data_IF_588365460885
#
_entry.id   IF_588365460885
#
_cell.length_a   1.000
_cell.length_b   1.000
_cell.length_c   1.000
_cell.angle_alpha   90.00
_cell.angle_beta   90.00
_cell.angle_gamma   90.00
#
_symmetry.space_group_name_H-M   'P 1'
#
loop_
_entity.id
_entity.type
_entity.pdbx_description
1 polymer ?
#
# COMPACT_ATOMS: atom_id res chain seq x y z
N UNK A 1 -27.82 1.30 12.25
CA UNK A 1 -26.72 1.69 13.03
C UNK A 1 -25.34 0.93 12.29
N UNK A 2 -24.72 1.51 12.21
CA UNK A 2 -23.52 0.34 11.12
C UNK A 2 -22.61 -0.17 12.45
N UNK A 3 -22.60 -1.28 12.22
CA UNK A 3 -21.30 -2.37 13.05
C UNK A 3 -20.47 -3.13 12.43
N UNK A 4 -19.05 -3.65 12.53
CA UNK A 4 -18.17 -4.35 12.40
C UNK A 4 -18.27 -5.52 13.30
N UNK A 5 -18.63 -7.18 12.27
CA UNK A 5 -18.64 -8.30 13.10
C UNK A 5 -17.72 -9.00 13.14
N UNK A 6 -16.61 -9.49 13.53
CA UNK A 6 -15.76 -10.12 13.27
C UNK A 6 -15.89 -11.46 13.53
N UNK A 7 -16.15 -12.59 13.09
CA UNK A 7 -16.33 -14.13 12.83
C UNK A 7 -14.88 -14.65 13.16
N UNK A 8 -14.30 -15.19 14.01
CA UNK A 8 -13.46 -16.49 13.94
C UNK A 8 -13.51 -16.84 14.85
N UNK A 9 -14.59 -17.86 14.73
CA UNK A 9 -15.26 -19.46 15.74
C UNK A 9 -14.34 -20.38 15.16
N UNK A 10 -14.01 -20.62 13.86
CA UNK A 10 -13.50 -21.29 12.99
C UNK A 10 -12.15 -21.09 13.15
N UNK A 11 -11.21 -21.93 12.65
CA UNK A 11 -9.60 -21.52 12.69
C UNK A 11 -9.44 -21.86 10.82
N UNK A 12 -9.87 -22.21 10.54
CA UNK A 12 -9.69 -21.94 8.65
C UNK A 12 -10.47 -20.86 8.12
N UNK A 13 -10.98 -20.00 8.62
CA UNK A 13 -11.57 -19.14 8.13
C UNK A 13 -12.16 -17.78 9.05
N UNK A 14 -11.60 -16.61 8.36
CA UNK A 14 -11.77 -15.20 9.78
C UNK A 14 -12.71 -14.37 8.94
N UNK A 15 -13.47 -14.18 9.07
CA UNK A 15 -14.62 -13.22 8.71
C UNK A 15 -14.89 -12.16 8.97
N UNK A 16 -14.92 -10.77 8.38
CA UNK A 16 -15.20 -9.59 8.67
C UNK A 16 -16.31 -8.85 7.91
N UNK A 17 -17.80 -8.80 8.57
CA UNK A 17 -18.51 -7.72 8.09
C UNK A 17 -18.95 -6.51 8.18
N UNK A 18 -19.34 -5.74 7.35
CA UNK A 18 -19.97 -4.43 7.82
C UNK A 18 -21.12 -4.12 7.56
N UNK A 19 -21.81 -4.03 7.97
CA UNK A 19 -23.69 -4.08 8.21
C UNK A 19 -24.23 -2.69 8.81
N UNK A 20 -25.47 -2.10 8.07
CA UNK A 20 -26.32 -1.01 8.49
C UNK A 20 -27.52 -1.92 8.84
N UNK A 21 -27.90 -1.89 10.25
CA UNK A 21 -28.66 -2.55 10.56
C UNK A 21 -28.21 -4.08 10.61
N UNK A 22 -29.34 -4.52 9.67
CA UNK A 22 -29.33 -5.73 9.33
C UNK A 22 -28.95 -5.99 7.64
N UNK A 23 -28.59 -4.75 7.25
CA UNK A 23 -28.35 -5.08 5.74
C UNK A 23 -26.17 -5.51 5.53
N UNK A 24 -25.94 -6.29 5.11
CA UNK A 24 -24.50 -6.01 4.80
C UNK A 24 -24.32 -5.27 3.37
N UNK A 25 -23.78 -4.45 4.05
CA UNK A 25 -22.72 -3.35 2.43
C UNK A 25 -21.32 -3.89 2.44
N UNK A 26 -20.45 -4.98 3.01
CA UNK A 26 -19.21 -5.38 2.61
C UNK A 26 -18.71 -6.50 3.74
N UNK A 27 -17.76 -7.51 3.30
CA UNK A 27 -17.52 -8.63 3.59
C UNK A 27 -16.34 -8.90 3.02
N UNK A 28 -15.14 -9.20 4.02
CA UNK A 28 -14.01 -9.74 3.86
C UNK A 28 -13.74 -10.80 4.60
N UNK A 29 -13.37 -12.01 3.86
CA UNK A 29 -12.70 -13.54 4.53
C UNK A 29 -11.46 -13.38 4.15
N UNK A 30 -10.73 -14.06 5.07
CA UNK A 30 -9.41 -14.73 5.12
C UNK A 30 -9.22 -16.12 5.76
N UNK A 31 -9.17 -17.15 4.70
CA UNK A 31 -8.06 -18.37 5.34
C UNK A 31 -6.77 -18.74 5.46
N UNK A 32 -6.75 -19.46 6.27
CA UNK A 32 -5.21 -19.98 6.20
C UNK A 32 -4.34 -20.67 5.11
N UNK A 33 -2.81 -20.07 4.90
CA UNK A 33 -2.65 -20.20 3.43
C UNK A 33 -2.93 -19.93 2.46
N UNK A 34 -4.32 -19.01 2.30
CA UNK A 34 -4.63 -18.37 1.31
C UNK A 34 -4.53 -16.82 1.37
N UNK A 35 -3.00 -16.34 2.38
CA UNK A 35 -3.22 -15.07 2.86
C UNK A 35 -3.22 -13.32 1.32
N UNK A 36 -3.52 -12.86 1.71
CA UNK A 36 -3.44 -11.75 0.60
C UNK A 36 -2.31 -11.25 0.36
N UNK A 37 -1.82 -11.63 -0.66
CA UNK A 37 -0.05 -10.76 -0.80
C UNK A 37 -0.46 -9.63 -1.36
N UNK A 38 -1.28 -8.89 -1.52
CA UNK A 38 -1.69 -7.05 -2.15
C UNK A 38 -1.02 -6.37 -0.93
N UNK A 39 -0.26 -5.55 -1.63
CA UNK A 39 0.30 -4.67 -1.10
C UNK A 39 1.60 -4.93 -0.22
N UNK A 40 1.81 -6.66 0.43
CA UNK A 40 3.35 -6.87 0.42
C UNK A 40 4.60 -6.10 -0.04
N UNK A 41 5.73 -5.80 0.56
CA UNK A 41 6.31 -5.44 0.01
C UNK A 41 7.82 -6.13 -0.35
N UNK A 42 8.49 -6.34 -1.27
CA UNK A 42 9.52 -7.19 -1.25
C UNK A 42 10.95 -6.98 -1.65
N UNK A 43 12.00 -7.17 -1.17
CA UNK A 43 13.12 -6.60 -1.81
C UNK A 43 12.95 -7.55 -2.88
N UNK A 44 13.41 -7.11 -4.00
CA UNK A 44 13.40 -8.41 -5.49
C UNK A 44 14.81 -7.94 -5.97
N UNK A 45 15.21 -8.81 -7.12
CA UNK A 45 16.14 -9.07 -7.86
C UNK A 45 15.69 -8.71 -9.13
N UNK A 46 15.65 -7.73 -9.90
CA UNK A 46 15.89 -8.00 -11.46
C UNK A 46 16.52 -8.96 -12.58
N UNK A 47 15.37 -10.03 -13.12
CA UNK A 47 15.78 -11.12 -13.51
C UNK A 47 16.13 -11.10 -14.93
N UNK A 48 15.32 -10.44 -15.49
CA UNK A 48 15.59 -9.80 -17.49
C UNK A 48 14.81 -9.10 -17.51
N UNK A 49 15.11 -8.01 -18.37
CA UNK A 49 14.32 -6.56 -18.87
C UNK A 49 14.03 -6.90 -20.45
N UNK A 50 12.68 -6.46 -20.48
CA UNK A 50 12.01 -6.43 -21.88
C UNK A 50 11.57 -5.39 -22.42
N UNK A 51 11.86 -4.16 -23.62
CA UNK A 51 11.69 -3.57 -23.94
C UNK A 51 10.57 -3.68 -24.68
N UNK A 52 10.21 -4.89 -25.32
CA UNK A 52 8.79 -5.31 -26.17
C UNK A 52 7.81 -4.80 -25.13
N UNK A 53 7.41 -5.30 -24.19
CA UNK A 53 7.27 -5.11 -23.19
C UNK A 53 6.92 -3.85 -22.06
N UNK A 54 7.66 -2.94 -22.74
CA UNK A 54 8.64 -1.77 -21.50
C UNK A 54 8.59 -1.98 -19.97
N UNK A 55 8.70 -3.74 -20.34
CA UNK A 55 8.74 -4.08 -18.33
C UNK A 55 10.02 -4.78 -18.06
N UNK A 56 9.95 -5.21 -16.79
CA UNK A 56 11.44 -5.99 -16.48
C UNK A 56 10.31 -7.44 -15.68
N UNK A 57 10.86 -8.35 -15.16
CA UNK A 57 10.55 -9.60 -14.81
C UNK A 57 11.87 -9.20 -13.23
N UNK A 58 10.91 -9.49 -12.03
CA UNK A 58 11.22 -9.47 -10.85
C UNK A 58 11.91 -10.51 -10.20
N UNK A 59 12.26 -11.43 -9.90
CA UNK A 59 12.31 -12.55 -8.50
C UNK A 59 12.34 -11.71 -6.96
N UNK A 60 11.04 -12.14 -6.69
CA UNK A 60 10.56 -11.59 -5.40
C UNK A 60 10.72 -12.59 -4.45
N UNK A 61 10.70 -13.82 -4.67
CA UNK A 61 10.66 -15.07 -3.91
C UNK A 61 9.96 -16.01 -3.93
N UNK A 62 8.74 -15.64 -4.91
CA UNK A 62 7.32 -16.37 -5.61
C UNK A 62 8.11 -17.34 -6.78
N UNK A 63 6.96 -18.29 -6.60
CA UNK A 63 7.09 -19.33 -8.05
C UNK A 63 7.11 -18.63 -9.13
N UNK A 64 6.75 -17.52 -9.26
CA UNK A 64 6.45 -16.79 -10.86
C UNK A 64 7.04 -15.09 -10.32
N UNK A 65 7.82 -15.28 -11.30
CA UNK A 65 8.59 -13.81 -11.11
C UNK A 65 7.45 -12.44 -11.63
N UNK A 66 7.17 -11.46 -10.81
CA UNK A 66 6.36 -10.51 -10.62
C UNK A 66 6.91 -9.63 -12.25
N UNK A 67 5.54 -8.92 -12.46
CA UNK A 67 5.77 -7.78 -13.79
C UNK A 67 6.27 -6.28 -13.39
N UNK A 68 7.02 -5.37 -13.53
CA UNK A 68 7.26 -4.30 -13.05
C UNK A 68 7.49 -3.72 -14.21
N UNK A 69 6.30 -2.77 -14.56
CA UNK A 69 6.26 -2.37 -16.22
C UNK A 69 7.04 -0.76 -15.68
N UNK A 70 7.63 0.02 -16.89
CA UNK A 70 8.73 0.94 -16.73
C UNK A 70 7.84 2.24 -16.04
N UNK A 71 6.48 2.06 -16.66
CA UNK A 71 5.75 3.04 -15.96
C UNK A 71 5.46 3.54 -14.08
N UNK A 72 5.54 2.18 -13.72
CA UNK A 72 6.16 1.88 -12.19
C UNK A 72 7.27 2.31 -11.58
N UNK A 73 8.07 2.48 -12.56
CA UNK A 73 9.57 2.60 -11.94
C UNK A 73 9.82 4.28 -11.40
N UNK A 74 10.37 3.92 -10.07
CA UNK A 74 10.60 5.45 -9.36
C UNK A 74 11.93 6.01 -10.02
N UNK A 75 12.25 7.13 -9.79
CA UNK A 75 13.31 7.61 -10.55
C UNK A 75 14.73 7.48 -9.27
N UNK A 76 14.77 6.80 -8.43
CA UNK A 76 15.33 6.39 -7.99
C UNK A 76 16.76 5.28 -8.08
N UNK A 77 15.40 4.82 -9.04
CA UNK A 77 16.23 3.29 -9.70
C UNK A 77 16.68 3.81 -11.31
N UNK A 78 16.63 5.27 -11.91
CA UNK A 78 17.52 5.51 -13.22
C UNK A 78 18.78 5.92 -12.85
N UNK A 79 19.67 5.45 -13.94
CA UNK A 79 21.07 5.75 -13.84
C UNK A 79 21.15 7.49 -13.26
N UNK A 80 22.04 7.76 -12.54
CA UNK A 80 22.31 9.22 -11.55
C UNK A 80 22.43 10.17 -13.30
N UNK A 81 22.98 9.88 -14.17
CA UNK A 81 23.66 10.64 -14.98
C UNK A 81 22.32 10.50 -16.48
N UNK A 82 21.43 10.14 -16.93
CA UNK A 82 20.01 9.65 -17.06
C UNK A 82 19.67 10.56 -17.72
N UNK A 83 20.26 11.36 -19.35
CA UNK A 83 19.25 12.55 -19.72
C UNK A 83 18.07 11.86 -20.32
N UNK A 84 17.29 12.57 -19.95
CA UNK A 84 15.62 12.62 -20.29
C UNK A 84 15.71 12.60 -21.98
N UNK A 85 15.81 11.88 -23.06
CA UNK A 85 15.82 11.99 -24.63
C UNK A 85 13.94 11.92 -25.11
N UNK A 86 13.31 11.96 -24.49
CA UNK A 86 11.98 11.40 -25.16
C UNK A 86 11.24 10.32 -24.07
N UNK A 87 10.88 9.79 -24.84
CA UNK A 87 10.07 8.65 -24.05
C UNK A 87 11.50 7.39 -23.87
N UNK A 88 11.77 7.39 -22.37
CA UNK A 88 12.40 6.50 -22.38
C UNK A 88 12.68 4.81 -22.00
N UNK A 89 13.81 4.33 -22.72
CA UNK A 89 13.71 2.64 -22.72
C UNK A 89 14.11 2.15 -21.52
N UNK A 90 13.72 1.02 -21.28
CA UNK A 90 13.80 0.35 -19.98
C UNK A 90 15.33 -0.30 -19.74
N UNK A 91 15.80 -0.65 -20.49
CA UNK A 91 17.28 -0.83 -21.02
C UNK A 91 18.09 0.01 -20.61
N UNK A 92 17.83 0.96 -20.84
CA UNK A 92 19.10 1.91 -20.40
C UNK A 92 18.67 2.60 -18.93
N UNK A 93 17.44 1.93 -18.18
CA UNK A 93 16.94 2.29 -16.73
C UNK A 93 17.56 1.02 -15.69
N UNK A 94 17.07 -0.14 -16.40
CA UNK A 94 17.23 -1.45 -15.30
C UNK A 94 18.29 -2.27 -15.99
N UNK A 95 19.12 -2.80 -14.81
CA UNK A 95 20.09 -4.03 -15.58
C UNK A 95 19.59 -4.76 -14.76
N UNK A 96 19.93 -6.46 -15.52
CA UNK A 96 19.79 -7.54 -14.83
C UNK A 96 20.72 -7.81 -13.46
N UNK A 97 20.52 -8.40 -12.44
CA UNK A 97 20.52 -8.33 -11.08
C UNK A 97 20.55 -7.38 -10.19
N UNK A 98 19.89 -6.30 -10.58
CA UNK A 98 19.89 -4.78 -10.35
C UNK A 98 18.55 -5.41 -8.91
N UNK A 99 19.17 -4.85 -8.23
CA UNK A 99 18.30 -4.59 -6.48
C UNK A 99 17.20 -3.90 -6.68
N UNK A 100 15.84 -4.25 -6.16
CA UNK A 100 14.87 -3.07 -6.03
C UNK A 100 13.70 -3.28 -5.06
N UNK A 101 13.46 -2.29 -4.29
CA UNK A 101 12.23 -2.43 -4.01
C UNK A 101 10.79 -2.53 -4.22
N UNK A 102 10.29 -3.51 -4.13
CA UNK A 102 9.01 -3.62 -4.64
C UNK A 102 7.61 -3.99 -3.90
N UNK A 103 6.27 -3.25 -4.51
CA UNK A 103 5.17 -3.67 -3.68
C UNK A 103 4.39 -4.49 -4.62
N UNK A 104 3.13 -5.22 -4.35
CA UNK A 104 2.57 -6.02 -5.03
C UNK A 104 1.21 -5.29 -5.24
N UNK A 105 1.06 -4.65 -6.80
CA UNK A 105 -0.60 -3.82 -6.85
C UNK A 105 -0.87 -4.65 -7.06
N UNK A 106 -1.10 -5.89 -7.95
CA UNK A 106 -2.17 -7.01 -8.14
C UNK A 106 -1.57 -8.31 -8.29
N UNK A 107 -2.29 -9.21 -7.62
CA UNK A 107 -1.90 -10.95 -7.28
C UNK A 107 -1.73 -11.16 -8.34
N UNK A 108 -1.16 -12.28 -8.39
CA UNK A 108 -1.21 -12.96 -9.26
C UNK A 108 -2.41 -13.60 -10.17
N UNK A 109 -2.15 -13.69 -11.52
CA UNK A 109 -3.82 -14.19 -11.91
C UNK A 109 -3.53 -15.30 -13.10
N UNK A 110 -4.42 -16.71 -12.65
CA UNK A 110 -3.99 -17.76 -13.96
C UNK A 110 -2.60 -17.98 -13.90
N UNK A 111 -1.81 -17.55 -15.21
CA UNK A 111 -0.37 -18.24 -15.54
C UNK A 111 0.51 -16.96 -15.65
N UNK A 112 -0.80 -15.37 -14.81
CA UNK A 112 0.60 -14.06 -14.62
C UNK A 112 0.77 -14.02 -13.48
N UNK A 113 2.15 -13.26 -13.72
CA UNK A 113 3.10 -13.32 -12.35
C UNK A 113 2.47 -12.01 -11.47
N UNK A 114 2.66 -11.48 -10.23
CA UNK A 114 1.70 -10.79 -10.00
C UNK A 114 2.62 -8.94 -10.47
N UNK A 115 1.20 -8.27 -10.65
CA UNK A 115 1.76 -6.95 -10.96
C UNK A 115 2.49 -6.25 -9.65
N UNK A 116 3.87 -5.62 -10.02
CA UNK A 116 4.50 -4.92 -9.11
C UNK A 116 5.07 -3.21 -9.63
N UNK A 117 5.10 -2.50 -8.52
CA UNK A 117 5.37 -1.28 -8.52
C UNK A 117 6.26 -1.14 -7.68
N UNK A 118 7.91 -0.22 -8.11
CA UNK A 118 8.04 0.60 -7.18
C UNK A 118 7.62 1.56 -6.55
N UNK A 119 6.87 1.80 -6.78
CA UNK A 119 6.48 3.64 -6.53
C UNK A 119 5.49 2.70 -4.79
N UNK A 120 5.92 2.49 -3.61
CA UNK A 120 6.08 2.10 -2.52
C UNK A 120 4.35 2.39 -2.11
N UNK A 121 3.50 2.11 -1.44
CA UNK A 121 2.26 3.11 -0.69
C UNK A 121 2.24 2.60 0.76
N UNK A 122 1.72 3.60 1.85
CA UNK A 122 1.41 3.05 3.02
C UNK A 122 0.25 3.60 3.14
N UNK A 123 -0.93 2.71 3.52
CA UNK A 123 -1.92 3.33 3.91
C UNK A 123 -1.73 3.56 5.67
N UNK A 124 -2.23 4.46 6.30
CA UNK A 124 -2.47 4.56 7.42
C UNK A 124 -4.17 4.70 7.44
N UNK A 125 -4.41 5.50 9.43
CA UNK A 125 -5.83 5.37 9.54
C UNK A 125 -6.33 6.74 8.63
N UNK A 126 -5.95 7.57 8.16
CA UNK A 126 -6.58 8.87 7.46
C UNK A 126 -5.72 9.27 6.33
N UNK A 127 -4.57 8.96 6.25
CA UNK A 127 -3.28 9.52 4.99
C UNK A 127 -2.92 7.90 4.37
N UNK A 128 -2.51 8.18 3.06
CA UNK A 128 -1.80 7.19 2.40
C UNK A 128 -0.06 8.17 1.89
N UNK A 129 0.83 7.57 2.45
CA UNK A 129 2.05 7.85 2.31
C UNK A 129 2.70 7.30 0.93
N UNK A 130 2.93 7.89 0.43
CA UNK A 130 4.03 7.86 -1.11
C UNK A 130 5.21 8.12 -1.19
N UNK A 131 5.94 7.44 -0.19
CA UNK A 131 7.78 8.09 -0.32
C UNK A 131 8.57 8.34 -1.07
N UNK A 132 8.29 7.73 -2.44
CA UNK A 132 8.74 7.59 -3.69
C UNK A 132 8.25 8.23 -4.80
N UNK A 133 7.13 8.57 -4.49
CA UNK A 133 6.58 9.49 -5.35
C UNK A 133 5.59 10.83 -5.53
N UNK A 134 6.64 12.23 -5.84
CA UNK A 134 6.19 13.23 -4.85
C UNK A 134 5.28 13.79 -5.68
N UNK A 135 4.92 13.78 -7.07
CA UNK A 135 3.87 13.75 -7.90
C UNK A 135 2.43 12.68 -7.46
N UNK A 136 2.37 11.67 -6.69
CA UNK A 136 1.05 11.23 -6.31
C UNK A 136 0.49 12.22 -5.02
N UNK A 137 -0.44 12.65 -5.04
CA UNK A 137 -1.04 13.64 -3.82
C UNK A 137 -2.38 13.71 -3.76
N UNK A 138 -3.55 14.43 -2.78
CA UNK A 138 -4.03 15.10 -3.13
C UNK A 138 -5.43 14.72 -2.17
N UNK A 139 -6.86 14.80 -1.95
CA UNK A 139 -7.71 14.56 -1.40
C UNK A 139 -8.62 13.41 -2.03
N UNK A 140 -9.24 12.70 -1.35
CA UNK A 140 -9.90 11.50 -1.83
C UNK A 140 -10.71 12.21 -2.77
N UNK A 141 -11.65 11.54 -3.96
CA UNK A 141 -12.21 11.86 -4.69
C UNK A 141 -13.81 11.78 -3.92
N UNK A 142 -14.35 11.18 -3.25
CA UNK A 142 -15.05 10.96 -2.55
C UNK A 142 -15.55 12.31 -1.52
N UNK A 143 -14.66 13.27 -1.35
CA UNK A 143 -14.72 14.30 -0.45
C UNK A 143 -15.01 15.61 -1.72
N UNK A 144 -16.09 16.52 -1.34
CA UNK A 144 -16.43 17.75 -2.05
C UNK A 144 -16.97 18.89 -1.11
N UNK A 145 -17.09 19.80 -1.70
CA UNK A 145 -17.74 20.91 -0.81
C UNK A 145 -16.58 21.54 0.13
N UNK A 146 -17.23 22.41 1.26
CA UNK A 146 -16.50 22.88 2.43
C UNK A 146 -15.42 21.81 2.59
N UNK A 147 -16.11 20.40 3.16
CA UNK A 147 -15.02 19.86 3.54
C UNK A 147 -13.19 19.29 2.90
N UNK A 148 -13.59 19.47 1.44
CA UNK A 148 -12.52 19.50 0.41
C UNK A 148 -11.47 20.09 0.88
N UNK A 149 -12.18 21.77 0.81
CA UNK A 149 -11.20 22.99 1.33
C UNK A 149 -10.17 22.89 2.23
N UNK A 150 -11.65 22.62 3.89
CA UNK A 150 -10.92 22.68 4.85
C UNK A 150 -9.40 21.80 5.28
N UNK A 151 -9.92 20.41 4.10
CA UNK A 151 -8.52 19.25 4.47
C UNK A 151 -7.45 19.87 3.12
N UNK A 152 -8.01 20.95 2.95
CA UNK A 152 -6.65 21.45 1.91
C UNK A 152 -5.71 22.27 2.25
N UNK A 153 -6.72 23.06 3.53
CA UNK A 153 -5.91 23.47 4.57
C UNK A 153 -5.05 22.91 5.61
N UNK A 154 -5.86 22.01 6.14
CA UNK A 154 -4.88 21.16 6.96
C UNK A 154 -4.22 20.35 6.75
N UNK A 155 -3.83 19.80 5.17
CA UNK A 155 -2.65 19.14 4.40
C UNK A 155 -1.47 20.57 4.37
N UNK A 156 -1.62 21.62 3.93
CA UNK A 156 -0.95 22.24 3.91
C UNK A 156 -0.07 23.34 5.31
N UNK A 157 -0.59 22.65 6.31
CA UNK A 157 0.08 22.86 7.79
C UNK A 157 0.91 21.47 7.91
N UNK A 158 0.77 20.66 7.39
CA UNK A 158 1.61 19.50 7.70
C UNK A 158 2.81 19.31 7.08
N UNK A 159 3.91 19.32 7.92
CA UNK A 159 5.38 18.67 7.75
C UNK A 159 5.83 17.45 7.29
N UNK A 160 5.36 17.73 5.61
CA UNK A 160 5.46 16.51 4.87
C UNK A 160 7.11 16.67 3.83
N UNK A 161 8.36 16.06 4.28
CA UNK A 161 9.10 15.49 3.55
C UNK A 161 9.13 16.16 2.12
N UNK A 162 10.24 16.43 1.93
CA UNK A 162 10.49 16.85 -0.26
C UNK A 162 10.64 15.16 -0.11
N UNK A 163 10.16 15.17 -1.76
CA UNK A 163 9.99 13.86 -2.78
C UNK A 163 8.58 12.74 -2.22
N UNK A 164 7.87 13.18 -0.92
CA UNK A 164 7.29 12.25 -0.33
C UNK A 164 5.60 12.96 -0.96
N UNK A 165 4.70 11.92 -1.96
CA UNK A 165 3.20 12.03 -1.89
C UNK A 165 2.52 11.82 -0.84
N UNK A 166 1.29 12.64 -0.29
CA UNK A 166 0.22 12.30 0.39
C UNK A 166 -1.03 12.56 0.08
N UNK A 167 -1.92 11.37 0.23
CA UNK A 167 -3.38 11.52 0.00
C UNK A 167 -4.39 11.37 0.98
N UNK A 168 -5.20 12.03 1.26
CA UNK A 168 -6.23 12.30 2.16
C UNK A 168 -7.36 11.29 2.11
N UNK A 169 -7.64 10.19 2.99
CA UNK A 169 -8.12 8.67 2.50
C UNK A 169 -10.13 10.14 3.54
N UNK A 170 -11.24 9.18 3.12
CA UNK A 170 -12.17 9.48 3.29
C UNK A 170 -12.78 9.46 4.67
N UNK A 171 -11.47 8.76 5.93
CA UNK A 171 -11.94 8.37 7.15
C UNK A 171 -11.18 9.61 7.59
N UNK A 172 -10.15 10.89 6.88
CA UNK A 172 -9.63 11.79 7.22
C UNK A 172 -10.50 12.62 7.53
N UNK A 173 -11.80 13.06 6.96
CA UNK A 173 -12.58 14.32 7.10
C UNK A 173 -12.57 14.57 8.45
N UNK A 174 -12.63 15.99 8.75
CA UNK A 174 -13.28 16.17 10.34
C UNK A 174 -12.33 15.91 11.71
N UNK A 175 -10.53 15.89 10.89
CA UNK A 175 -9.39 15.36 11.65
C UNK A 175 -8.95 16.68 11.82
N UNK A 176 -7.76 16.78 13.07
CA UNK A 176 -7.36 17.88 12.88
C UNK A 176 -6.07 17.70 12.57
N UNK A 177 -4.78 19.36 12.26
CA UNK A 177 -3.73 19.07 11.57
C UNK A 177 -3.21 17.96 12.69
N UNK A 178 -3.08 17.98 13.44
CA UNK A 178 -2.35 17.24 14.76
C UNK A 178 -2.49 15.78 14.82
N UNK A 179 -3.59 15.43 14.83
CA UNK A 179 -4.05 14.13 14.49
C UNK A 179 -3.65 13.32 12.83
N UNK A 180 -3.78 14.23 11.58
CA UNK A 180 -2.99 14.10 10.23
C UNK A 180 -1.51 14.04 10.66
N UNK A 181 -0.90 14.52 11.54
CA UNK A 181 0.24 14.71 11.43
C UNK A 181 1.22 13.76 12.04
N UNK A 182 0.00 12.88 12.80
CA UNK A 182 0.72 11.85 13.85
C UNK A 182 0.39 10.93 12.76
N UNK A 183 -0.50 10.63 12.27
CA UNK A 183 -0.57 9.46 11.22
C UNK A 183 0.12 9.34 10.37
N UNK A 184 1.17 11.08 9.98
CA UNK A 184 1.81 10.71 9.24
C UNK A 184 3.07 10.21 9.47
N UNK A 185 3.46 11.07 10.88
CA UNK A 185 4.72 10.73 11.40
C UNK A 185 4.67 8.99 11.60
N UNK A 186 3.71 8.22 12.00
CA UNK A 186 3.73 6.80 11.51
C UNK A 186 4.00 5.91 10.46
N UNK A 187 3.53 6.72 9.55
CA UNK A 187 3.79 6.17 8.16
C UNK A 187 5.02 6.40 7.63
N UNK A 188 5.98 7.31 8.21
CA UNK A 188 7.41 8.16 7.49
C UNK A 188 8.01 7.20 8.62
N UNK A 189 8.04 6.89 9.84
CA UNK A 189 8.84 5.76 10.94
C UNK A 189 8.87 4.12 10.12
N UNK A 190 7.61 3.52 9.96
CA UNK A 190 7.31 2.70 9.42
C UNK A 190 8.31 2.72 7.36
N UNK A 191 8.23 3.73 6.98
CA UNK A 191 8.97 3.81 5.53
C UNK A 191 10.06 3.78 5.67
N UNK A 192 10.51 3.95 6.89
CA UNK A 192 12.27 4.19 7.30
C UNK A 192 12.60 2.74 8.27
N UNK A 193 12.16 2.03 8.73
CA UNK A 193 11.73 0.79 8.50
C UNK A 193 12.09 -0.30 7.37
N UNK A 194 11.10 -0.13 6.67
CA UNK A 194 11.29 -0.86 5.02
C UNK A 194 13.04 -0.56 4.92
N UNK A 195 13.18 0.72 4.61
CA UNK A 195 14.39 1.13 4.31
C UNK A 195 15.58 0.43 4.72
N UNK A 196 15.38 0.42 6.04
CA UNK A 196 16.68 -0.03 6.70
C UNK A 196 16.85 -1.86 6.83
N UNK A 197 15.52 -2.67 6.69
CA UNK A 197 15.39 -3.72 6.61
C UNK A 197 15.49 -4.20 4.90
N UNK A 198 15.59 -3.21 4.00
CA UNK A 198 15.90 -3.37 2.68
C UNK A 198 17.00 -3.81 2.68
N UNK A 199 18.06 -3.07 3.66
CA UNK A 199 19.53 -3.04 3.43
C UNK A 199 20.41 -3.88 4.20
N UNK A 200 19.55 -4.67 5.01
CA UNK A 200 19.64 -5.67 5.90
C UNK A 200 20.68 -6.87 5.47
N UNK A 201 19.80 -7.19 4.21
CA UNK A 201 20.14 -8.66 3.61
C UNK A 201 20.11 -8.47 1.86
N UNK A 202 21.07 -9.08 1.56
CA UNK A 202 20.30 -9.34 -0.36
C UNK A 202 19.17 -9.76 -0.67
N UNK A 203 18.55 -9.20 -1.33
CA UNK A 203 17.40 -10.04 -2.13
C UNK A 203 17.36 -11.32 -2.30
N UNK A 204 16.21 -12.28 -2.38
CA UNK A 204 15.21 -12.12 -2.54
C UNK A 204 14.39 -11.76 -1.15
N UNK A 205 13.40 -11.17 -0.92
CA UNK A 205 12.61 -11.54 0.81
C UNK A 205 11.78 -10.47 0.70
N UNK A 206 10.52 -11.15 1.79
CA UNK A 206 9.57 -10.50 2.37
C UNK A 206 10.04 -9.25 3.64
N UNK A 207 9.98 -7.91 2.72
CA UNK A 207 10.13 -6.81 3.87
C UNK A 207 9.00 -6.38 4.55
N UNK A 208 7.78 -6.23 4.09
CA UNK A 208 6.57 -5.99 4.85
C UNK A 208 5.76 -6.97 4.11
N UNK A 209 4.54 -7.64 5.34
CA UNK A 209 3.24 -8.21 4.87
C UNK A 209 2.53 -7.31 5.43
N UNK A 210 1.94 -6.92 4.53
CA UNK A 210 0.56 -6.20 5.09
C UNK A 210 -0.45 -7.11 5.96
N UNK A 211 -0.99 -6.27 6.70
CA UNK A 211 -1.55 -6.62 8.39
C UNK A 211 -2.89 -7.53 8.02
N UNK A 212 -3.17 -8.73 9.04
CA UNK A 212 -4.60 -9.25 8.71
C UNK A 212 -5.82 -8.64 8.44
N UNK A 213 -6.74 -9.55 7.95
CA UNK A 213 -7.90 -8.63 7.53
C UNK A 213 -8.55 -7.91 8.43
N UNK A 214 -8.27 -8.36 9.76
CA UNK A 214 -8.98 -7.81 11.16
C UNK A 214 -8.22 -6.25 11.01
N UNK A 215 -7.25 -5.79 11.28
CA UNK A 215 -5.90 -4.66 10.98
C UNK A 215 -6.60 -3.86 9.70
N UNK A 216 -6.28 -4.62 8.73
CA UNK A 216 -6.66 -4.04 7.61
C UNK A 216 -8.44 -2.90 7.58
N UNK A 217 -9.56 -4.13 8.36
CA UNK A 217 -11.17 -3.74 8.20
C UNK A 217 -11.30 -2.70 9.37
N UNK A 218 -10.10 -2.72 10.78
CA UNK A 218 -10.29 -1.45 11.19
C UNK A 218 -9.66 -0.27 10.69
N UNK A 219 -8.12 0.10 10.03
CA UNK A 219 -7.58 0.78 9.40
C UNK A 219 -8.46 1.28 8.35
N UNK A 220 -9.40 0.71 7.51
CA UNK A 220 -10.14 0.87 6.08
C UNK A 220 -11.32 1.58 7.04
N UNK A 221 -12.28 0.72 7.30
CA UNK A 221 -13.88 0.67 7.56
C UNK A 221 -14.25 1.39 9.21
N UNK A 222 -13.43 1.56 9.96
CA UNK A 222 -13.74 2.33 11.61
C UNK A 222 -13.74 3.42 11.06
N UNK A 223 -14.86 3.99 11.29
CA UNK A 223 -15.48 5.34 11.30
C UNK A 223 -15.93 5.97 12.34
N UNK A 224 -16.04 7.16 12.58
CA UNK A 224 -17.05 7.67 13.34
C UNK A 224 -18.81 6.90 13.66
N UNK A 225 -18.96 6.66 12.17
CA UNK A 225 -20.08 5.75 12.05
C UNK A 225 -20.27 4.83 12.54
N UNK A 226 -19.76 4.01 12.81
CA UNK A 226 -19.47 2.37 13.37
C UNK A 226 -19.58 2.59 14.55
N UNK A 227 -20.81 1.91 15.32
CA UNK A 227 -21.00 2.53 16.93
C UNK A 227 -20.46 1.11 17.64
N UNK A 228 -20.03 -0.27 16.90
CA UNK A 228 -19.34 -0.74 17.50
C UNK A 228 -19.21 -1.96 16.82
N UNK A 229 -18.00 -2.70 17.43
CA UNK A 229 -17.06 -3.91 16.75
C UNK A 229 -17.82 -5.32 17.50
N UNK A 230 -18.18 -5.95 16.80
CA UNK A 230 -18.92 -7.38 17.77
C UNK A 230 -17.57 -8.94 16.89
N UNK A 231 -16.41 -8.64 18.06
CA UNK A 231 -15.75 -10.70 17.82
C UNK A 231 -16.43 -11.19 18.77
N UNK A 232 -16.16 -12.36 18.20
CA UNK A 232 -17.08 -13.91 18.65
C UNK A 232 -15.99 -14.59 19.26
N UNK A 233 -14.65 -14.36 19.23
CA UNK A 233 -13.75 -15.04 19.57
C UNK A 233 -12.53 -14.51 20.92
N UNK A 234 -12.49 -14.92 22.45
CA UNK A 234 -11.66 -13.94 23.38
C UNK A 234 -10.45 -13.92 22.91
N UNK A 235 -9.94 -14.83 22.18
CA UNK A 235 -8.35 -14.52 21.60
C UNK A 235 -8.18 -13.56 20.68
N UNK A 236 -9.25 -13.38 20.01
CA UNK A 236 -9.24 -11.83 18.67
C UNK A 236 -9.84 -10.68 19.44
N UNK A 237 -10.48 -10.92 21.06
CA UNK A 237 -10.80 -9.56 21.38
C UNK A 237 -9.64 -8.43 21.72
#
# INVERSE_FOLDING_TARGET
MKRMLINATQKEELRVALVDGQRLFDLDIESPGHEQKKANIYKGKITRVEPSLEAAFVDYGAERHGFLPLKEIAREYFPDDYVFQGRPNIRDILVEGQEVIVQVNKEERGNKGAALTTFVSLAGSYLVLMPNNPRAGGISRRIEGDERTELKEALSSLDVPDGVGLIVRTAGVGKSPEELQWDLKVLLHHWEAIKQASQSRPAPFLIHQESDVIVRAIRDYLRRDIGEILIDSPKNF
#
